data_IF_565345357582
#
_entry.id   IF_565345357582
#
_cell.length_a   1.000
_cell.length_b   1.000
_cell.length_c   1.000
_cell.angle_alpha   90.00
_cell.angle_beta   90.00
_cell.angle_gamma   90.00
#
_symmetry.space_group_name_H-M   'P 1'
#
loop_
_entity.id
_entity.type
_entity.pdbx_description
1 polymer ?
#
# COMPACT_ATOMS: atom_id res chain seq x y z
N UNK A 1 16.29 -16.55 19.10
CA UNK A 1 15.59 -15.37 19.12
C UNK A 1 15.78 -15.33 17.80
N UNK A 2 14.41 -15.06 17.08
CA UNK A 2 15.58 -14.93 15.24
C UNK A 2 14.72 -12.80 15.46
N UNK A 3 15.78 -12.01 14.63
CA UNK A 3 15.30 -11.08 14.33
C UNK A 3 15.95 -10.77 12.94
N UNK A 4 14.32 -10.34 12.38
CA UNK A 4 14.55 -9.95 11.15
C UNK A 4 14.44 -8.43 10.67
N UNK A 5 15.18 -7.91 9.79
CA UNK A 5 15.30 -6.69 9.39
C UNK A 5 14.89 -6.42 7.90
N UNK A 6 14.18 -5.47 7.63
CA UNK A 6 13.34 -5.16 6.58
C UNK A 6 14.17 -4.50 5.51
N UNK A 7 14.72 -4.85 4.30
CA UNK A 7 16.00 -4.22 3.26
C UNK A 7 14.74 -2.84 2.58
N UNK A 8 15.73 -2.12 2.72
CA UNK A 8 15.27 -0.77 1.68
C UNK A 8 16.08 0.11 1.58
N UNK A 9 15.99 1.12 0.82
CA UNK A 9 17.04 1.89 0.04
C UNK A 9 18.13 2.56 1.40
N UNK A 10 17.74 2.81 2.20
CA UNK A 10 18.68 3.17 3.22
C UNK A 10 19.55 2.32 3.90
N UNK A 11 19.25 0.89 3.53
CA UNK A 11 20.49 0.15 4.08
C UNK A 11 20.63 -1.27 2.93
N UNK A 12 20.40 -1.23 1.79
CA UNK A 12 20.49 -1.83 0.41
C UNK A 12 21.90 -1.36 0.11
N UNK A 13 22.98 -1.75 1.01
CA UNK A 13 24.18 -2.04 0.70
C UNK A 13 25.00 -2.72 1.33
N UNK A 14 25.76 -3.87 1.07
CA UNK A 14 26.76 -4.88 1.74
C UNK A 14 27.13 -4.83 2.63
N UNK A 15 28.06 -3.82 3.04
CA UNK A 15 28.65 -3.06 4.38
C UNK A 15 27.53 -3.07 5.44
N UNK A 16 26.88 -2.41 4.89
CA UNK A 16 25.31 -1.78 6.19
C UNK A 16 24.55 -3.36 6.75
N UNK A 17 24.09 -4.10 5.71
CA UNK A 17 23.93 -5.57 5.60
C UNK A 17 25.01 -6.18 6.51
N UNK A 18 26.06 -6.01 6.44
CA UNK A 18 26.80 -7.24 6.81
C UNK A 18 27.11 -6.77 8.71
N UNK A 19 27.15 -5.54 8.72
CA UNK A 19 27.19 -4.54 10.04
C UNK A 19 25.96 -4.92 10.41
N UNK A 20 24.80 -5.59 10.40
CA UNK A 20 23.21 -5.67 10.19
C UNK A 20 23.49 -7.27 11.30
N UNK A 21 24.16 -8.30 10.32
CA UNK A 21 24.56 -9.57 10.78
C UNK A 21 25.22 -9.02 12.19
N UNK A 22 26.54 -8.71 11.84
CA UNK A 22 27.50 -8.40 12.86
C UNK A 22 26.18 -8.47 14.48
N UNK A 23 25.46 -7.48 14.69
CA UNK A 23 24.64 -6.67 15.37
C UNK A 23 23.76 -7.84 15.94
N UNK A 24 23.19 -9.33 14.78
CA UNK A 24 22.69 -10.14 15.51
C UNK A 24 21.62 -10.41 14.40
N UNK A 25 20.82 -9.50 13.50
CA UNK A 25 20.44 -9.48 12.60
C UNK A 25 20.06 -11.29 12.16
N UNK A 26 19.35 -12.16 11.89
CA UNK A 26 18.92 -13.36 11.73
C UNK A 26 18.23 -13.77 10.14
N UNK A 27 17.65 -12.29 9.96
CA UNK A 27 17.03 -12.94 8.76
C UNK A 27 16.84 -11.86 7.98
N UNK A 28 16.44 -11.88 6.25
CA UNK A 28 15.78 -9.73 5.95
C UNK A 28 14.53 -10.28 5.36
N UNK A 29 13.56 -9.19 5.57
CA UNK A 29 12.35 -9.32 5.40
C UNK A 29 12.67 -8.09 3.70
N UNK A 30 11.79 -8.63 2.61
CA UNK A 30 11.75 -8.13 1.11
C UNK A 30 10.33 -7.74 1.28
N UNK A 31 10.11 -6.59 1.54
CA UNK A 31 8.40 -6.16 0.97
C UNK A 31 8.15 -5.74 -0.43
N UNK A 32 7.39 -6.42 -1.36
CA UNK A 32 7.03 -6.62 -2.36
C UNK A 32 5.82 -5.23 -3.05
N UNK A 33 5.41 -4.63 -1.72
CA UNK A 33 4.47 -3.84 -1.88
C UNK A 33 5.03 -2.93 -2.43
N UNK A 34 6.71 -2.49 -2.87
CA UNK A 34 7.13 -1.68 -3.32
C UNK A 34 8.13 -1.65 -4.87
N UNK A 35 7.47 -2.86 -5.37
CA UNK A 35 7.82 -3.15 -6.55
C UNK A 35 7.34 -4.86 -7.08
N UNK A 36 7.82 -5.28 -8.09
CA UNK A 36 8.30 -6.83 -8.48
C UNK A 36 9.35 -7.20 -8.06
N UNK A 37 9.67 -8.28 -7.69
CA UNK A 37 11.04 -9.03 -7.55
C UNK A 37 12.27 -8.71 -8.28
N UNK A 38 11.68 -8.49 -9.74
CA UNK A 38 12.35 -8.37 -11.03
C UNK A 38 13.14 -6.88 -10.40
N UNK A 39 12.24 -6.36 -10.04
CA UNK A 39 12.88 -4.58 -9.63
C UNK A 39 14.26 -5.02 -8.73
N UNK A 40 13.95 -5.92 -8.02
CA UNK A 40 14.49 -5.67 -6.65
C UNK A 40 16.02 -7.07 -6.60
N UNK A 41 16.77 -7.09 -8.02
CA UNK A 41 17.19 -7.77 -8.28
C UNK A 41 18.25 -7.75 -7.71
N UNK A 42 19.39 -6.64 -7.81
CA UNK A 42 20.54 -5.76 -6.80
C UNK A 42 20.43 -6.23 -5.31
N UNK A 43 19.35 -6.04 -4.62
CA UNK A 43 19.31 -6.28 -3.21
C UNK A 43 19.46 -7.70 -3.31
N UNK A 44 18.57 -8.78 -3.71
CA UNK A 44 18.74 -10.26 -3.83
C UNK A 44 20.59 -10.25 -4.22
N UNK A 45 21.26 -10.17 -4.85
CA UNK A 45 22.65 -10.18 -5.17
C UNK A 45 23.11 -9.65 -3.95
N UNK A 46 23.20 -8.72 -3.61
CA UNK A 46 23.56 -8.37 -1.72
C UNK A 46 23.06 -8.81 -0.76
N UNK A 47 21.92 -9.37 -0.86
CA UNK A 47 21.51 -10.43 0.63
C UNK A 47 21.68 -11.57 0.12
N UNK A 48 21.96 -12.70 -0.94
CA UNK A 48 23.30 -13.43 -1.27
C UNK A 48 24.56 -12.90 -1.08
N UNK A 49 25.64 -12.48 -1.29
CA UNK A 49 26.81 -11.84 -0.69
C UNK A 49 26.54 -11.74 0.63
N UNK A 50 25.95 -11.15 1.31
CA UNK A 50 25.72 -11.34 3.18
C UNK A 50 25.95 -12.54 3.58
N UNK A 51 25.36 -13.69 2.77
CA UNK A 51 25.30 -14.90 3.01
C UNK A 51 23.95 -15.31 4.38
N UNK A 52 23.43 -14.47 4.41
CA UNK A 52 21.82 -14.64 5.55
C UNK A 52 21.01 -15.67 5.12
N UNK A 53 21.17 -16.85 5.81
CA UNK A 53 20.08 -17.85 5.03
C UNK A 53 18.52 -17.73 5.25
N UNK A 54 18.10 -16.61 6.43
CA UNK A 54 16.77 -17.01 6.08
C UNK A 54 15.97 -15.08 5.07
N UNK A 55 15.53 -15.71 3.99
CA UNK A 55 14.73 -14.45 3.47
C UNK A 55 13.51 -14.48 3.49
N UNK A 56 12.88 -13.61 3.94
CA UNK A 56 11.51 -13.13 4.30
C UNK A 56 10.66 -12.42 3.25
N UNK A 57 10.20 -13.21 2.12
CA UNK A 57 9.30 -12.34 1.07
C UNK A 57 8.07 -12.03 1.55
N UNK A 58 7.59 -10.63 1.36
CA UNK A 58 6.41 -10.11 2.06
C UNK A 58 5.44 -9.96 1.00
N UNK A 59 4.69 -10.50 0.26
CA UNK A 59 3.91 -10.63 -0.87
C UNK A 59 2.67 -9.50 -0.28
N UNK A 60 2.86 -8.41 -1.47
CA UNK A 60 1.26 -7.60 -1.68
C UNK A 60 0.30 -8.91 -1.71
N UNK A 61 -0.86 -8.40 -1.00
CA UNK A 61 -2.03 -9.14 -0.79
C UNK A 61 -3.07 -8.52 -1.71
N UNK A 62 -4.23 -9.29 -2.01
CA UNK A 62 -5.38 -8.63 -2.92
C UNK A 62 -5.58 -7.21 -2.20
N UNK A 63 -5.00 -6.22 -2.30
CA UNK A 63 -5.54 -4.87 -1.92
C UNK A 63 -6.05 -3.86 -3.15
N UNK A 64 -7.03 -3.39 -2.33
CA UNK A 64 -7.75 -1.99 -3.10
C UNK A 64 -7.25 -0.87 -2.60
N UNK A 65 -6.67 -0.32 -3.50
CA UNK A 65 -6.48 0.98 -3.79
C UNK A 65 -6.52 1.98 -4.51
N UNK A 66 -6.83 3.06 -4.13
CA UNK A 66 -7.45 4.07 -5.26
C UNK A 66 -6.28 4.54 -5.75
N UNK A 67 -6.41 4.80 -7.14
CA UNK A 67 -5.21 5.80 -8.15
C UNK A 67 -4.10 7.05 -7.68
N UNK A 68 -3.46 7.21 -8.27
CA UNK A 68 -2.96 8.06 -8.30
C UNK A 68 -3.50 9.40 -8.52
N UNK A 69 -3.23 10.52 -7.19
CA UNK A 69 -4.21 11.75 -7.52
C UNK A 69 -3.02 12.84 -7.70
N UNK A 70 -3.59 13.89 -8.83
CA UNK A 70 -2.92 15.11 -9.02
C UNK A 70 -2.38 16.01 -7.72
N UNK A 71 -3.27 16.00 -6.63
CA UNK A 71 -2.35 16.20 -5.43
C UNK A 71 -3.26 15.41 -4.24
N UNK A 72 -2.92 16.01 -3.15
CA UNK A 72 -4.05 15.42 -2.09
C UNK A 72 -5.00 16.10 -1.78
N UNK A 73 -6.91 15.44 -1.64
CA UNK A 73 -7.66 15.91 -1.29
C UNK A 73 -7.62 15.70 -0.12
N UNK A 74 -8.68 17.30 0.37
CA UNK A 74 -9.12 17.72 1.31
C UNK A 74 -10.50 17.72 1.64
N UNK A 75 -10.89 16.08 2.53
CA UNK A 75 -12.84 15.68 2.30
C UNK A 75 -13.03 16.12 4.03
N UNK A 76 -14.14 16.65 3.97
CA UNK A 76 -15.21 17.31 4.65
C UNK A 76 -16.17 16.22 5.51
N UNK A 77 -16.56 16.22 6.59
CA UNK A 77 -17.85 15.36 6.74
C UNK A 77 -19.10 16.00 5.91
N UNK A 78 -19.97 15.00 5.30
CA UNK A 78 -21.06 15.05 4.38
C UNK A 78 -20.67 15.74 3.27
N UNK A 79 -19.50 15.86 3.02
CA UNK A 79 -19.33 16.06 1.13
C UNK A 79 -19.40 14.72 0.46
N UNK A 80 -19.50 15.14 -0.97
CA UNK A 80 -19.69 14.32 -1.72
C UNK A 80 -17.86 13.56 -2.48
N UNK A 81 -18.16 12.52 -2.34
CA UNK A 81 -16.73 12.02 -3.11
C UNK A 81 -16.93 10.99 -3.86
N UNK A 82 -16.71 11.23 -5.79
CA UNK A 82 -16.97 10.38 -6.79
C UNK A 82 -16.12 9.47 -6.73
N UNK A 83 -15.81 8.17 -6.86
CA UNK A 83 -14.95 6.61 -7.18
C UNK A 83 -15.08 6.49 -8.57
N UNK A 84 -13.72 5.67 -8.93
CA UNK A 84 -14.05 5.88 -10.45
C UNK A 84 -14.03 6.49 -11.28
N UNK A 85 -14.62 6.57 -12.70
CA UNK A 85 -15.12 7.35 -13.72
C UNK A 85 -15.15 8.42 -13.20
N UNK A 86 -14.00 9.81 -13.51
CA UNK A 86 -14.71 11.15 -13.82
C UNK A 86 -14.78 11.41 -12.32
N UNK A 87 -14.01 10.75 -10.87
CA UNK A 87 -13.26 10.72 -9.89
C UNK A 87 -12.48 10.50 -9.78
N UNK A 88 -12.05 10.36 -8.70
CA UNK A 88 -11.07 9.91 -7.67
C UNK A 88 -10.93 8.12 -8.22
N UNK A 89 -9.56 7.86 -8.88
CA UNK A 89 -9.82 6.94 -9.81
C UNK A 89 -9.45 5.78 -8.44
N UNK A 90 -10.29 4.40 -8.85
CA UNK A 90 -10.25 3.29 -8.33
C UNK A 90 -10.62 1.86 -9.32
N UNK A 91 -10.07 0.89 -8.67
CA UNK A 91 -10.33 -0.70 -9.02
C UNK A 91 -11.76 -0.94 -9.45
N UNK A 92 -11.80 -1.40 -10.88
CA UNK A 92 -13.11 -1.35 -11.54
C UNK A 92 -14.10 -2.30 -10.46
N UNK A 93 -13.00 -3.74 -10.08
CA UNK A 93 -13.83 -4.79 -9.08
C UNK A 93 -14.87 -4.18 -8.02
N UNK A 94 -13.69 -2.93 -7.30
CA UNK A 94 -14.27 -2.15 -6.31
C UNK A 94 -16.16 -1.69 -6.74
N UNK A 95 -15.66 -0.91 -7.76
CA UNK A 95 -17.08 -0.34 -8.43
C UNK A 95 -18.06 -1.27 -8.50
N UNK A 96 -17.58 -2.25 -9.53
CA UNK A 96 -18.52 -4.00 -9.58
C UNK A 96 -19.26 -4.35 -8.47
N UNK A 97 -18.32 -4.29 -7.01
CA UNK A 97 -19.10 -5.22 -6.20
C UNK A 97 -19.50 -4.28 -5.06
N UNK A 98 -19.30 -3.31 -4.94
CA UNK A 98 -20.12 -1.78 -4.15
C UNK A 98 -21.64 -2.02 -4.37
N UNK A 99 -22.36 -1.87 -3.24
CA UNK A 99 -23.40 -1.36 -2.83
C UNK A 99 -24.06 0.04 -2.12
N UNK A 100 -25.24 0.78 -2.66
CA UNK A 100 -25.47 1.44 -1.60
C UNK A 100 -25.46 1.34 -0.01
N UNK A 101 -25.27 2.14 1.17
CA UNK A 101 -25.20 1.82 2.11
C UNK A 101 -24.05 1.02 2.62
N UNK A 102 -23.44 0.89 2.13
CA UNK A 102 -21.74 0.31 2.29
C UNK A 102 -20.86 1.07 2.33
N UNK A 103 -20.23 1.38 3.58
CA UNK A 103 -19.27 1.81 4.30
C UNK A 103 -17.54 1.37 3.89
N UNK A 104 -16.74 2.21 3.51
CA UNK A 104 -15.19 2.19 3.13
C UNK A 104 -14.44 2.79 4.26
N UNK A 105 -13.43 2.21 4.36
CA UNK A 105 -12.25 2.75 5.24
C UNK A 105 -11.05 2.84 3.68
N UNK A 106 -10.77 4.46 4.07
CA UNK A 106 -9.62 5.17 3.37
C UNK A 106 -8.52 5.12 3.84
N UNK A 107 -7.21 5.18 3.95
CA UNK A 107 -6.01 5.18 4.23
C UNK A 107 -5.99 4.76 5.82
N UNK A 108 -5.66 3.69 5.70
CA UNK A 108 -5.56 2.85 7.10
C UNK A 108 -6.52 3.14 8.05
N UNK A 109 -8.18 3.48 7.79
CA UNK A 109 -9.25 3.50 8.36
C UNK A 109 -9.41 5.25 9.16
N UNK A 110 -8.44 5.96 8.20
CA UNK A 110 -8.79 7.61 8.82
C UNK A 110 -9.89 8.33 8.57
N UNK A 111 -9.98 7.83 6.74
CA UNK A 111 -11.02 8.56 6.04
C UNK A 111 -12.61 7.36 6.56
N UNK A 112 -13.45 7.88 6.11
CA UNK A 112 -15.21 6.62 6.09
C UNK A 112 -16.03 7.51 5.31
N UNK A 113 -15.90 6.53 4.22
CA UNK A 113 -17.20 6.93 2.71
C UNK A 113 -18.13 6.04 3.02
N UNK A 114 -19.63 6.44 2.81
CA UNK A 114 -20.47 5.60 2.74
C UNK A 114 -21.22 5.87 1.25
N UNK A 115 -21.09 4.74 0.84
CA UNK A 115 -21.65 4.71 -0.74
C UNK A 115 -23.25 4.99 -0.85
N UNK A 116 -23.53 5.97 -1.25
CA UNK A 116 -24.88 6.65 -1.56
C UNK A 116 -25.39 5.85 -2.95
N UNK A 117 -24.67 6.02 -4.28
CA UNK A 117 -25.02 5.28 -5.17
C UNK A 117 -23.93 4.89 -6.06
N UNK A 118 -24.27 3.52 -6.73
CA UNK A 118 -23.33 3.03 -7.99
C UNK A 118 -24.24 2.55 -8.67
N UNK A 119 -23.24 3.55 -10.23
CA UNK A 119 -23.97 3.19 -11.53
C UNK A 119 -23.28 2.33 -12.53
N UNK A 120 -22.35 1.62 -11.57
CA UNK A 120 -21.57 0.73 -12.49
C UNK A 120 -20.46 1.18 -13.41
N UNK A 121 -20.31 2.21 -13.11
CA UNK A 121 -19.16 3.14 -13.93
C UNK A 121 -18.36 3.71 -12.36
N UNK A 122 -18.99 3.99 -12.01
CA UNK A 122 -18.50 5.02 -10.47
C UNK A 122 -19.08 4.77 -9.26
N UNK A 123 -18.71 5.24 -8.33
CA UNK A 123 -19.77 4.75 -6.78
C UNK A 123 -19.43 6.16 -6.22
N UNK A 124 -20.83 6.84 -6.21
CA UNK A 124 -21.16 8.25 -5.40
C UNK A 124 -20.83 7.81 -4.06
N UNK A 125 -20.03 8.28 -3.01
CA UNK A 125 -20.37 8.05 -1.94
C UNK A 125 -20.39 9.53 -0.77
N UNK A 126 -20.81 9.49 0.34
CA UNK A 126 -20.50 10.47 1.29
C UNK A 126 -19.79 10.37 2.38
N UNK A 127 -18.93 11.35 3.00
CA UNK A 127 -17.83 11.70 3.08
C UNK A 127 -18.58 11.60 4.72
N UNK A 128 -18.45 10.80 5.70
CA UNK A 128 -18.55 10.34 7.32
C UNK A 128 -17.44 10.65 8.14
N UNK A 129 -16.31 10.48 7.76
CA UNK A 129 -15.34 11.04 8.39
C UNK A 129 -14.41 11.49 7.96
N UNK A 130 -13.95 12.92 7.56
CA UNK A 130 -13.28 13.45 6.92
C UNK A 130 -11.85 13.68 7.15
N UNK A 131 -10.98 13.73 6.09
CA UNK A 131 -8.79 13.88 6.63
C UNK A 131 -8.61 14.20 5.03
N UNK A 132 -7.37 14.32 4.91
CA UNK A 132 -6.47 14.68 3.80
C UNK A 132 -6.27 12.70 3.01
N UNK A 133 -6.61 12.34 1.74
CA UNK A 133 -6.69 11.68 0.72
C UNK A 133 -5.31 11.49 0.30
N UNK A 134 -4.65 10.96 0.23
CA UNK A 134 -3.35 10.88 -0.31
C UNK A 134 -3.07 9.44 -1.58
N UNK A 135 -2.64 9.73 -2.53
CA UNK A 135 -2.61 9.08 -3.64
C UNK A 135 -2.18 7.46 -3.02
N UNK A 136 -2.28 5.97 -3.89
CA UNK A 136 -2.55 4.72 -3.78
C UNK A 136 -2.61 4.30 -2.08
N UNK A 137 -3.90 4.79 -1.45
CA UNK A 137 -4.50 4.45 -0.47
C UNK A 137 -6.07 3.73 -0.60
#
# INVERSE_FOLDING_TARGET
MEFYGTIGPSCAQLETLQRMVEAGMTGIRMNLSHGPLSAHKDWLDIIHAVGIPQLLIDLQGPELRIGTLPQPLVLKPGQSLRLGQGGVPCPAALVHAARPGQNFLLDDGRLLVQVAEADGAALQCTVVRGGTLQSCK
#
